data_IF_538601978616
#
_entry.id   IF_538601978616
#
_cell.length_a   1.000
_cell.length_b   1.000
_cell.length_c   1.000
_cell.angle_alpha   90.00
_cell.angle_beta   90.00
_cell.angle_gamma   90.00
#
_symmetry.space_group_name_H-M   'P 1'
#
loop_
_entity.id
_entity.type
_entity.pdbx_description
1 polymer ?
#
# COMPACT_ATOMS: atom_id res chain seq x y z
N UNK A 1 32.99 -41.01 -37.26
CA UNK A 1 33.35 -39.95 -36.16
C UNK A 1 32.80 -38.98 -35.69
N UNK A 2 31.51 -38.37 -36.19
CA UNK A 2 30.59 -37.01 -36.63
C UNK A 2 29.58 -36.86 -35.48
N UNK A 3 28.42 -38.66 -35.61
CA UNK A 3 27.04 -37.97 -35.24
C UNK A 3 26.85 -38.26 -33.92
N UNK A 4 27.83 -39.18 -32.81
CA UNK A 4 27.74 -38.80 -31.39
C UNK A 4 28.35 -38.44 -30.90
N UNK A 5 29.17 -37.16 -31.41
CA UNK A 5 29.98 -35.99 -30.44
C UNK A 5 28.82 -34.95 -30.71
N UNK A 6 27.77 -34.70 -31.82
CA UNK A 6 27.08 -33.53 -31.89
C UNK A 6 25.62 -33.51 -30.76
N UNK A 7 25.72 -35.28 -30.64
CA UNK A 7 24.20 -35.56 -29.74
C UNK A 7 24.69 -35.33 -28.26
N UNK A 8 26.02 -35.28 -27.86
CA UNK A 8 27.34 -34.87 -26.37
C UNK A 8 26.68 -33.82 -26.32
N UNK A 9 27.46 -32.70 -26.92
CA UNK A 9 27.55 -31.66 -27.11
C UNK A 9 25.67 -30.72 -26.99
N UNK A 10 24.69 -31.24 -27.72
CA UNK A 10 23.35 -30.96 -27.75
C UNK A 10 22.71 -30.95 -26.29
N UNK A 11 23.05 -31.59 -25.90
CA UNK A 11 22.91 -32.12 -24.08
C UNK A 11 23.47 -32.08 -23.03
N UNK A 12 24.77 -31.15 -23.09
CA UNK A 12 25.44 -30.61 -22.05
C UNK A 12 24.95 -29.26 -22.69
N UNK A 13 24.34 -28.19 -23.37
CA UNK A 13 24.29 -27.15 -23.61
C UNK A 13 23.03 -26.43 -23.20
N UNK A 14 21.88 -27.69 -23.29
CA UNK A 14 20.73 -28.01 -22.90
C UNK A 14 20.54 -27.86 -21.41
N UNK A 15 21.61 -28.51 -20.44
CA UNK A 15 21.83 -28.46 -19.26
C UNK A 15 21.94 -27.13 -18.59
N UNK A 16 23.09 -26.78 -19.50
CA UNK A 16 23.41 -24.80 -19.06
C UNK A 16 22.44 -23.97 -19.30
N UNK A 17 21.41 -24.15 -20.23
CA UNK A 17 20.46 -23.19 -20.73
C UNK A 17 19.34 -22.94 -19.37
N UNK A 18 19.37 -24.03 -18.41
CA UNK A 18 18.30 -24.58 -17.14
C UNK A 18 18.64 -23.36 -16.18
N UNK A 19 20.05 -22.72 -15.89
CA UNK A 19 20.82 -22.60 -15.14
C UNK A 19 20.48 -20.85 -15.11
N UNK A 20 20.39 -20.29 -16.27
CA UNK A 20 19.64 -18.81 -17.22
C UNK A 20 18.32 -18.19 -16.84
N UNK A 21 17.53 -19.30 -16.31
CA UNK A 21 16.22 -18.74 -16.23
C UNK A 21 16.39 -17.70 -15.12
N UNK A 22 15.48 -16.47 -15.33
CA UNK A 22 15.34 -15.44 -14.17
C UNK A 22 14.47 -15.72 -13.35
N UNK A 23 14.13 -16.86 -13.25
CA UNK A 23 12.61 -17.28 -12.34
C UNK A 23 12.98 -17.10 -11.01
N UNK A 24 14.18 -17.44 -10.86
CA UNK A 24 14.34 -17.30 -8.79
C UNK A 24 14.54 -15.96 -8.55
N UNK A 25 13.76 -14.82 -9.15
CA UNK A 25 13.85 -13.44 -8.13
C UNK A 25 12.08 -13.20 -8.09
N UNK A 26 11.54 -14.12 -8.47
CA UNK A 26 10.08 -13.68 -7.90
C UNK A 26 10.23 -14.41 -6.17
N UNK A 27 10.90 -13.13 -5.83
CA UNK A 27 10.37 -13.23 -4.31
C UNK A 27 8.96 -12.55 -4.58
N UNK A 28 8.20 -13.82 -4.06
CA UNK A 28 6.87 -13.31 -4.06
C UNK A 28 6.91 -11.89 -2.83
N UNK A 29 6.51 -10.57 -3.26
CA UNK A 29 6.46 -9.05 -2.10
C UNK A 29 5.86 -9.61 -1.24
N UNK A 30 6.57 -10.46 0.13
CA UNK A 30 5.63 -10.66 0.91
C UNK A 30 4.84 -9.72 1.30
N UNK A 31 3.42 -9.40 0.88
CA UNK A 31 2.79 -8.49 1.60
C UNK A 31 3.06 -8.60 3.25
N UNK A 32 3.89 -8.39 3.86
CA UNK A 32 3.83 -7.56 5.52
C UNK A 32 2.51 -7.31 6.07
N UNK A 33 2.07 -7.77 7.11
CA UNK A 33 0.69 -7.00 7.63
C UNK A 33 1.57 -5.50 8.40
N UNK A 34 0.92 -4.83 8.56
CA UNK A 34 0.86 -3.65 9.06
C UNK A 34 1.75 -3.68 10.51
N UNK A 35 1.02 -4.93 11.57
CA UNK A 35 1.33 -4.99 12.57
C UNK A 35 2.78 -6.09 12.09
N UNK A 36 3.63 -6.59 11.63
CA UNK A 36 4.78 -6.94 10.94
C UNK A 36 5.67 -5.84 10.58
N UNK A 37 4.91 -5.20 10.80
CA UNK A 37 5.96 -3.71 9.81
C UNK A 37 6.17 -3.01 10.74
N UNK A 38 5.17 -2.92 12.16
CA UNK A 38 5.96 -2.50 13.47
C UNK A 38 6.96 -2.71 14.79
N UNK A 39 6.73 -4.01 14.45
CA UNK A 39 7.23 -5.17 15.16
C UNK A 39 8.49 -5.24 14.63
N UNK A 40 9.06 -5.00 13.03
CA UNK A 40 10.12 -5.47 12.40
C UNK A 40 10.98 -3.79 11.91
N UNK A 41 10.12 -2.87 12.28
CA UNK A 41 10.75 -1.58 12.02
C UNK A 41 12.03 -0.92 13.56
N UNK A 42 13.44 -1.19 12.57
CA UNK A 42 14.37 -1.68 13.70
C UNK A 42 15.43 -0.85 13.17
N UNK A 43 15.37 -0.51 11.68
CA UNK A 43 16.51 0.03 11.32
C UNK A 43 16.29 1.71 10.55
N UNK A 44 16.75 2.01 10.29
CA UNK A 44 16.54 3.36 9.63
C UNK A 44 15.58 2.91 7.97
N UNK A 45 15.86 2.39 7.66
CA UNK A 45 15.46 1.75 6.52
C UNK A 45 14.24 1.04 6.54
N UNK A 46 14.04 0.65 7.49
CA UNK A 46 12.30 -0.03 8.15
C UNK A 46 11.46 1.16 8.63
N UNK A 47 12.08 1.57 9.35
CA UNK A 47 11.49 3.47 9.84
C UNK A 47 10.96 3.84 8.68
N UNK A 48 11.50 4.09 7.56
CA UNK A 48 11.14 4.77 6.59
C UNK A 48 10.59 4.43 5.55
N UNK A 49 10.26 2.91 5.56
CA UNK A 49 9.21 1.96 4.74
C UNK A 49 7.91 1.95 5.47
N UNK A 50 7.82 2.12 6.93
CA UNK A 50 6.67 2.24 7.91
C UNK A 50 6.20 3.73 7.66
N UNK A 51 6.97 4.07 7.59
CA UNK A 51 6.54 5.65 7.49
C UNK A 51 5.71 6.54 5.70
N UNK A 52 6.28 5.61 4.74
CA UNK A 52 5.65 5.46 3.82
C UNK A 52 4.14 4.82 3.65
N UNK A 53 3.98 3.94 4.59
CA UNK A 53 2.96 3.29 4.46
C UNK A 53 2.24 4.05 5.08
N UNK A 54 2.05 4.71 6.10
CA UNK A 54 1.17 5.71 6.77
C UNK A 54 0.92 7.17 5.80
N UNK A 55 1.86 7.19 4.87
CA UNK A 55 1.87 8.31 4.31
C UNK A 55 0.60 8.02 3.20
N UNK A 56 0.59 6.48 3.22
CA UNK A 56 -0.59 5.64 1.74
C UNK A 56 -1.43 6.18 2.49
N UNK A 57 -1.88 5.18 3.82
CA UNK A 57 -3.32 4.77 4.23
C UNK A 57 -3.62 6.91 4.78
N UNK A 58 -2.74 7.84 5.05
CA UNK A 58 -3.44 9.44 5.23
C UNK A 58 -3.67 9.28 3.50
N UNK A 59 -3.17 9.56 2.26
CA UNK A 59 -3.39 9.79 0.91
C UNK A 59 -4.86 9.16 0.71
N UNK A 60 -5.08 8.22 1.00
CA UNK A 60 -6.32 7.08 0.73
C UNK A 60 -7.73 7.68 1.72
N UNK A 61 -7.03 7.69 3.07
CA UNK A 61 -8.45 8.72 4.04
C UNK A 61 -8.49 9.91 3.79
N UNK A 62 -7.56 10.66 3.07
CA UNK A 62 -8.40 11.81 1.94
C UNK A 62 -8.87 11.67 1.21
N UNK A 63 -8.95 10.68 -0.02
CA UNK A 63 -9.71 10.43 -0.85
C UNK A 63 -11.06 10.27 -0.39
N UNK A 64 -11.23 9.42 0.54
CA UNK A 64 -12.10 9.01 1.40
C UNK A 64 -12.86 10.26 1.66
N UNK A 65 -12.48 10.80 2.76
CA UNK A 65 -13.41 12.70 2.66
C UNK A 65 -13.57 12.88 1.52
N UNK A 66 -12.83 13.19 0.66
CA UNK A 66 -13.17 14.25 -0.75
C UNK A 66 -14.58 13.37 -1.62
N UNK A 67 -14.38 12.00 -1.16
CA UNK A 67 -15.95 11.18 -1.74
C UNK A 67 -16.75 11.77 -0.88
N UNK A 68 -16.62 11.63 0.73
CA UNK A 68 -17.85 12.02 0.85
C UNK A 68 -18.22 13.07 1.02
N UNK A 69 -17.54 14.17 0.86
CA UNK A 69 -18.24 15.47 0.57
C UNK A 69 -19.02 15.50 -0.89
N UNK A 70 -18.57 14.64 -1.86
CA UNK A 70 -19.56 15.06 -3.32
C UNK A 70 -20.23 14.35 -2.89
N UNK A 71 -20.46 12.91 -1.95
CA UNK A 71 -21.96 12.29 -1.83
C UNK A 71 -22.74 13.31 -0.78
N UNK A 72 -22.12 13.86 0.15
CA UNK A 72 -23.16 14.96 0.65
C UNK A 72 -23.57 16.05 -0.39
N UNK A 73 -23.08 16.20 -0.75
CA UNK A 73 -23.26 17.40 -2.01
C UNK A 73 -24.58 16.89 -3.15
N UNK A 74 -24.14 15.40 -3.44
CA UNK A 74 -25.24 14.94 -4.36
C UNK A 74 -27.11 14.58 -3.54
N UNK A 75 -26.68 14.25 -1.64
CA UNK A 75 -27.57 14.14 -1.58
C UNK A 75 -28.53 15.53 -1.52
N UNK A 76 -27.73 16.75 -0.69
CA UNK A 76 -28.30 18.38 -0.99
C UNK A 76 -28.81 18.33 -1.99
N UNK A 77 -28.38 18.09 -3.27
CA UNK A 77 -28.88 18.33 -4.46
C UNK A 77 -30.00 17.43 -4.61
N UNK A 78 -30.24 16.20 -4.76
CA UNK A 78 -31.50 15.64 -4.98
C UNK A 78 -32.80 15.42 -3.68
N UNK A 79 -32.01 16.08 -2.36
CA UNK A 79 -33.62 16.25 -1.31
C UNK A 79 -34.92 14.99 -1.32
N UNK A 80 -35.65 15.35 -0.99
CA UNK A 80 -36.81 14.52 -0.69
C UNK A 80 -36.91 13.73 0.72
N UNK A 81 -38.07 13.35 1.05
CA UNK A 81 -38.42 12.98 2.39
C UNK A 81 -37.34 12.38 2.81
N UNK A 82 -36.95 10.89 2.14
CA UNK A 82 -36.03 9.71 2.95
C UNK A 82 -34.92 10.17 3.29
N UNK A 83 -34.25 10.96 2.45
CA UNK A 83 -33.18 12.00 2.66
C UNK A 83 -32.81 12.97 3.62
N UNK A 84 -34.01 13.87 3.51
CA UNK A 84 -34.24 14.54 5.03
C UNK A 84 -34.43 13.97 6.21
N UNK A 85 -35.18 13.23 6.32
CA UNK A 85 -35.71 12.09 7.88
C UNK A 85 -34.45 11.58 8.06
N UNK A 86 -33.85 10.92 7.10
CA UNK A 86 -32.48 9.82 7.82
C UNK A 86 -31.30 11.07 7.60
N UNK A 87 -31.19 12.02 7.28
CA UNK A 87 -29.93 13.18 7.53
C UNK A 87 -28.66 12.43 6.57
N UNK A 88 -28.83 12.05 5.24
CA UNK A 88 -28.06 11.72 4.63
C UNK A 88 -26.83 12.43 3.93
N UNK A 89 -27.04 13.37 3.91
CA UNK A 89 -26.09 14.47 3.62
C UNK A 89 -25.03 14.73 4.60
N UNK A 90 -25.66 14.93 6.35
CA UNK A 90 -25.06 14.75 7.49
C UNK A 90 -24.33 13.61 7.91
N UNK A 91 -24.98 12.36 7.55
CA UNK A 91 -23.62 11.24 7.99
C UNK A 91 -22.64 10.87 6.84
N UNK A 92 -22.68 12.09 5.88
CA UNK A 92 -21.70 12.01 4.81
C UNK A 92 -20.84 13.30 5.38
N UNK A 93 -21.24 14.36 5.87
CA UNK A 93 -20.60 15.49 6.44
C UNK A 93 -19.95 14.54 7.87
N UNK A 94 -20.26 14.16 8.54
CA UNK A 94 -19.49 13.34 9.91
C UNK A 94 -18.65 12.38 9.04
N UNK A 95 -18.56 11.34 8.00
CA UNK A 95 -18.04 10.54 7.55
C UNK A 95 -16.43 11.70 6.97
N UNK A 96 -16.67 12.99 6.40
CA UNK A 96 -15.91 13.44 5.83
C UNK A 96 -14.77 13.76 7.10
N UNK A 97 -15.63 14.54 8.13
CA UNK A 97 -14.73 14.98 9.57
C UNK A 97 -13.59 13.57 10.15
N UNK A 98 -14.08 11.87 9.98
CA UNK A 98 -13.60 11.28 10.73
C UNK A 98 -12.50 10.68 9.74
N UNK A 99 -12.48 10.92 8.25
CA UNK A 99 -11.66 10.35 7.36
C UNK A 99 -10.62 11.52 6.98
N UNK A 100 -10.71 12.65 7.74
CA UNK A 100 -9.95 14.05 7.82
C UNK A 100 -9.11 13.75 8.73
N UNK A 101 -9.84 13.76 10.06
CA UNK A 101 -9.04 13.03 11.46
C UNK A 101 -8.16 11.85 11.18
N UNK A 102 -9.04 10.71 10.60
CA UNK A 102 -7.21 9.87 10.22
C UNK A 102 -6.49 9.79 9.73
N UNK A 103 -6.59 10.85 8.65
CA UNK A 103 -5.55 11.32 7.70
C UNK A 103 -4.50 12.05 8.36
N UNK A 104 -4.92 12.79 9.77
CA UNK A 104 -3.98 13.67 10.46
C UNK A 104 -3.11 13.04 11.29
N UNK A 105 -4.27 11.83 11.82
CA UNK A 105 -3.45 10.66 12.53
C UNK A 105 -2.13 10.16 11.79
N UNK A 106 -2.47 9.59 10.78
CA UNK A 106 -1.59 8.69 9.77
C UNK A 106 -0.50 9.86 9.51
N UNK A 107 -0.92 11.21 8.78
CA UNK A 107 -0.13 11.98 9.11
C UNK A 107 1.46 11.75 10.29
N UNK A 108 0.61 11.99 11.50
CA UNK A 108 1.40 11.88 12.83
C UNK A 108 2.28 10.82 12.99
N UNK A 109 1.83 9.52 12.39
CA UNK A 109 2.22 8.22 12.76
C UNK A 109 3.53 8.57 11.76
N UNK A 110 3.28 8.84 10.29
CA UNK A 110 4.10 9.21 9.00
C UNK A 110 5.48 9.54 9.72
N UNK A 111 5.11 10.95 10.47
CA UNK A 111 6.26 12.05 10.77
C UNK A 111 6.75 11.43 11.84
N UNK A 112 6.37 10.57 13.05
CA UNK A 112 6.89 9.97 14.09
C UNK A 112 8.11 8.94 13.68
N UNK A 113 7.86 8.16 12.51
CA UNK A 113 8.58 6.84 11.78
C UNK A 113 9.39 7.68 11.12
N UNK A 114 9.56 8.91 10.16
CA UNK A 114 10.88 9.53 9.70
C UNK A 114 11.84 10.37 10.78
N UNK A 115 10.88 10.58 11.78
CA UNK A 115 12.05 11.10 13.49
C UNK A 115 12.74 9.82 13.53
N UNK A 116 12.16 8.78 14.08
CA UNK A 116 12.56 7.56 14.26
C UNK A 116 13.77 7.12 13.92
N UNK A 117 13.55 7.11 12.35
CA UNK A 117 14.49 6.92 11.35
C UNK A 117 15.74 7.58 11.11
N UNK A 118 15.73 9.13 11.88
CA UNK A 118 16.83 9.83 11.90
C UNK A 118 17.42 9.77 13.32
N UNK A 119 16.44 9.27 14.51
CA UNK A 119 17.10 9.58 15.60
C UNK A 119 17.44 7.36 16.08
N UNK A 120 18.82 7.40 15.45
CA UNK A 120 20.03 6.15 15.76
C UNK A 120 20.47 6.10 14.63
N UNK A 121 22.06 6.54 15.10
CA UNK A 121 23.06 5.61 15.31
C UNK A 121 23.41 6.44 16.79
#
# INVERSE_FOLDING_TARGET
MGRTKLALGALLAALLICFNLPTIRAFAKQHMSMSDMIMEAKTPAEHQKLAAHYEQEAKAARGKAEEHKKMAEAYRKAGGPLIEKLHFDQHCDSLVKSFTAMAEEFDALAKAEHEAAKTKM
#
